data_IF_168187247230
#
_entry.id   IF_168187247230
#
_cell.length_a   1.000
_cell.length_b   1.000
_cell.length_c   1.000
_cell.angle_alpha   90.00
_cell.angle_beta   90.00
_cell.angle_gamma   90.00
#
_symmetry.space_group_name_H-M   'P 1'
#
loop_
_entity.id
_entity.type
_entity.pdbx_description
1 polymer ?
#
# COMPACT_ATOMS: atom_id res chain seq x y z
N UNK A 1 90.14 -7.00 -26.36
CA UNK A 1 88.90 -7.19 -26.71
C UNK A 1 87.92 -5.99 -25.84
N UNK A 2 87.73 -5.20 -26.16
CA UNK A 2 86.71 -4.16 -25.37
C UNK A 2 86.74 -3.60 -23.73
N UNK A 3 86.69 -2.01 -23.34
CA UNK A 3 86.37 -1.21 -23.59
C UNK A 3 85.37 -1.17 -22.24
N UNK A 4 85.12 -0.59 -21.63
CA UNK A 4 84.22 0.53 -20.97
C UNK A 4 84.21 0.66 -19.63
N UNK A 5 84.02 1.46 -19.20
CA UNK A 5 83.84 3.34 -18.87
C UNK A 5 83.27 3.84 -17.36
N UNK A 6 83.99 5.33 -17.18
CA UNK A 6 82.77 5.49 -15.99
C UNK A 6 81.64 6.32 -16.22
N UNK A 7 81.45 6.17 -15.23
CA UNK A 7 79.91 7.58 -14.79
C UNK A 7 79.09 7.43 -13.84
N UNK A 8 79.17 7.73 -12.47
CA UNK A 8 79.04 9.10 -12.22
C UNK A 8 77.10 8.69 -11.59
N UNK A 9 77.18 9.00 -10.12
CA UNK A 9 76.22 9.25 -9.13
C UNK A 9 75.21 10.68 -9.47
N UNK A 10 74.21 10.11 -9.90
CA UNK A 10 72.76 11.09 -10.45
C UNK A 10 72.01 10.81 -9.08
N UNK A 11 71.87 12.00 -8.15
CA UNK A 11 71.18 11.87 -6.85
C UNK A 11 70.24 13.00 -7.78
N UNK A 12 69.10 12.03 -7.38
CA UNK A 12 67.27 12.83 -8.41
C UNK A 12 66.69 12.92 -6.54
N UNK A 13 66.94 14.32 -6.06
CA UNK A 13 65.82 14.48 -5.40
C UNK A 13 64.24 14.52 -5.79
N UNK A 14 63.23 13.75 -4.73
CA UNK A 14 62.09 12.81 -5.19
C UNK A 14 61.68 14.46 -3.93
N UNK A 15 60.51 15.69 -5.07
CA UNK A 15 59.59 16.88 -4.30
C UNK A 15 58.51 15.90 -3.85
N UNK A 16 58.18 15.27 -2.72
CA UNK A 16 57.05 14.69 -2.46
C UNK A 16 55.75 16.05 -2.49
N UNK A 17 54.89 16.11 -3.28
CA UNK A 17 53.60 15.93 -3.29
C UNK A 17 52.43 15.74 -2.64
N UNK A 18 52.67 16.44 -1.32
CA UNK A 18 51.42 15.91 -0.59
C UNK A 18 50.13 16.18 -0.78
N UNK A 19 49.14 15.31 -1.31
CA UNK A 19 48.14 15.61 -2.10
C UNK A 19 47.44 15.19 -1.05
N UNK A 20 46.68 16.38 0.06
CA UNK A 20 45.85 15.99 0.73
C UNK A 20 44.95 15.39 0.68
N UNK A 21 44.57 14.25 0.61
CA UNK A 21 43.50 13.34 0.65
C UNK A 21 42.20 14.30 1.53
N UNK A 22 41.41 15.22 1.42
CA UNK A 22 40.20 15.05 1.78
C UNK A 22 39.40 13.86 2.25
N UNK A 23 39.16 13.41 3.20
CA UNK A 23 38.02 12.51 3.43
C UNK A 23 36.74 12.95 2.60
N UNK A 24 36.06 12.33 1.50
CA UNK A 24 34.82 12.58 1.29
C UNK A 24 34.17 11.35 2.50
N UNK A 25 33.32 12.36 2.86
CA UNK A 25 32.71 11.36 3.82
C UNK A 25 31.28 10.56 3.45
N UNK A 26 31.60 9.45 2.98
CA UNK A 26 30.79 8.19 2.15
C UNK A 26 29.66 8.94 2.57
N UNK A 27 28.98 9.54 2.38
CA UNK A 27 27.44 9.88 3.02
C UNK A 27 26.83 8.21 3.18
N UNK A 28 26.85 8.26 4.69
CA UNK A 28 26.40 6.55 4.86
C UNK A 28 24.33 6.77 3.97
N UNK A 29 24.54 5.46 3.29
CA UNK A 29 23.14 5.52 2.62
C UNK A 29 21.89 5.44 3.77
N UNK A 30 21.47 6.41 3.95
CA UNK A 30 19.97 6.37 4.82
C UNK A 30 19.07 5.44 5.33
N UNK A 31 18.57 5.18 6.21
CA UNK A 31 17.83 3.72 5.96
C UNK A 31 15.81 4.31 6.38
N UNK A 32 15.15 3.58 6.00
CA UNK A 32 13.68 3.86 6.24
C UNK A 32 12.84 2.46 6.38
N UNK A 33 12.28 2.40 7.66
CA UNK A 33 11.44 1.53 7.80
C UNK A 33 9.81 1.56 7.64
N UNK A 34 9.28 1.32 6.57
CA UNK A 34 8.56 1.26 5.89
C UNK A 34 7.06 -0.09 6.39
N UNK A 35 5.93 0.35 6.63
CA UNK A 35 4.76 -0.35 6.94
C UNK A 35 4.32 -0.23 5.43
N UNK A 36 4.09 -1.04 4.61
CA UNK A 36 3.05 -0.96 2.93
C UNK A 36 2.28 -1.64 3.15
N UNK A 37 0.99 -1.03 2.95
CA UNK A 37 -0.45 -1.92 2.77
C UNK A 37 -1.29 -1.51 1.79
N UNK A 38 0.15 -1.63 0.17
CA UNK A 38 -0.93 -1.78 -1.08
C UNK A 38 -0.45 -3.47 -1.74
N UNK A 39 -1.13 -3.42 -2.53
CA UNK A 39 -0.14 -4.40 -3.40
C UNK A 39 1.20 -5.16 -3.13
N UNK A 40 1.80 -6.05 -3.43
CA UNK A 40 3.22 -6.37 -3.10
C UNK A 40 4.40 -6.03 -4.40
N UNK A 41 3.52 -5.76 -5.21
CA UNK A 41 3.84 -5.68 -6.50
C UNK A 41 4.36 -4.01 -6.80
N UNK A 42 3.47 -3.39 -5.95
CA UNK A 42 3.46 -1.64 -5.98
C UNK A 42 4.55 -1.46 -4.49
N UNK A 43 4.32 -1.85 -3.41
CA UNK A 43 4.76 -1.78 -2.45
C UNK A 43 6.58 -1.94 -3.00
N UNK A 44 7.07 -3.31 -3.75
CA UNK A 44 8.13 -3.40 -4.13
C UNK A 44 8.74 -2.41 -5.42
N UNK A 45 8.12 -2.06 -6.22
CA UNK A 45 8.33 -1.46 -7.26
C UNK A 45 8.93 0.24 -6.45
N UNK A 46 8.06 1.10 -5.43
CA UNK A 46 7.85 1.87 -4.76
C UNK A 46 9.55 2.18 -4.31
N UNK A 47 9.67 0.55 -3.44
CA UNK A 47 10.99 0.47 -2.39
C UNK A 47 11.86 0.27 -3.36
N UNK A 48 12.27 -0.46 -4.27
CA UNK A 48 12.96 -0.26 -5.72
C UNK A 48 13.25 1.41 -6.43
N UNK A 49 12.41 1.82 -6.60
CA UNK A 49 12.39 3.54 -7.28
C UNK A 49 12.63 4.04 -6.09
N UNK A 50 12.07 4.85 -4.91
CA UNK A 50 12.89 5.44 -3.92
C UNK A 50 14.23 4.72 -3.71
N UNK A 51 14.77 3.62 -3.62
CA UNK A 51 16.06 3.38 -3.19
C UNK A 51 16.66 3.85 -4.19
N UNK A 52 17.02 3.27 -5.40
CA UNK A 52 17.35 3.90 -6.98
C UNK A 52 17.63 5.52 -6.62
N UNK A 53 16.42 6.39 -6.79
CA UNK A 53 16.62 7.44 -6.63
C UNK A 53 17.06 8.58 -5.25
N UNK A 54 16.65 8.27 -4.45
CA UNK A 54 17.91 8.91 -3.52
C UNK A 54 18.92 7.93 -3.07
N UNK A 55 19.07 7.08 -3.01
CA UNK A 55 20.28 6.11 -2.25
C UNK A 55 19.80 5.76 -0.27
N UNK A 56 18.87 5.94 -0.26
CA UNK A 56 17.93 5.94 1.18
C UNK A 56 17.20 4.09 0.38
N UNK A 57 18.35 3.79 1.98
CA UNK A 57 17.35 1.74 1.85
C UNK A 57 16.27 1.69 2.57
N UNK A 58 15.50 1.06 1.77
CA UNK A 58 13.77 1.30 2.35
C UNK A 58 13.78 -0.77 2.65
N UNK A 59 13.74 -0.72 4.08
CA UNK A 59 13.06 -1.89 5.07
C UNK A 59 11.67 -1.85 5.27
N UNK A 60 11.23 -2.95 3.71
CA UNK A 60 9.81 -2.79 3.76
C UNK A 60 8.89 -4.15 4.43
N UNK A 61 7.71 -4.31 5.06
CA UNK A 61 7.44 -5.16 5.98
C UNK A 61 5.55 -4.70 5.12
N UNK A 62 4.74 -5.68 4.59
CA UNK A 62 3.70 -6.05 3.80
C UNK A 62 2.27 -6.25 5.05
N UNK A 63 1.40 -5.60 4.97
CA UNK A 63 0.63 -5.73 6.04
C UNK A 63 -0.90 -4.93 5.82
N UNK A 64 -2.20 -5.57 5.55
CA UNK A 64 -3.04 -5.18 5.67
C UNK A 64 -3.53 -3.96 6.60
N UNK A 65 -3.89 -2.81 6.23
CA UNK A 65 -3.67 -1.51 6.90
C UNK A 65 -4.89 -1.56 8.36
N UNK A 66 -5.79 -2.76 8.00
CA UNK A 66 -5.85 -3.11 10.10
C UNK A 66 -5.01 -3.51 10.90
N UNK A 67 -3.94 -4.37 10.18
CA UNK A 67 -2.57 -5.03 10.92
C UNK A 67 -2.34 -4.34 11.13
N UNK A 68 -1.32 -3.28 10.11
CA UNK A 68 -0.95 -2.07 10.12
C UNK A 68 -0.82 -1.09 11.65
N UNK A 69 -2.18 -0.83 11.48
CA UNK A 69 -2.82 -0.13 12.75
C UNK A 69 -2.43 -0.35 14.19
N UNK A 70 -3.11 -2.29 14.41
CA UNK A 70 -2.53 -2.77 15.21
C UNK A 70 -1.23 -3.01 15.78
N UNK A 71 -0.64 -3.11 15.04
CA UNK A 71 1.06 -3.11 15.12
C UNK A 71 0.99 -1.58 15.75
N UNK A 72 0.63 -0.56 15.21
CA UNK A 72 1.25 0.70 15.14
C UNK A 72 0.81 1.05 16.96
N UNK A 73 -0.21 0.80 17.24
CA UNK A 73 -0.95 1.00 18.53
C UNK A 73 -0.13 0.09 19.44
N UNK A 74 0.32 -1.59 19.35
CA UNK A 74 1.41 -1.95 20.31
C UNK A 74 2.78 -1.05 20.17
N UNK A 75 3.22 -0.85 19.26
CA UNK A 75 4.33 -0.23 19.23
C UNK A 75 4.46 1.36 19.64
N UNK A 76 3.50 2.26 19.89
CA UNK A 76 3.37 3.20 20.01
C UNK A 76 4.28 4.10 21.27
N UNK A 77 4.56 3.27 22.12
CA UNK A 77 5.89 3.75 23.22
C UNK A 77 7.14 3.58 22.83
N UNK A 78 7.26 2.65 21.56
CA UNK A 78 8.90 2.45 21.41
C UNK A 78 8.77 2.54 19.49
N UNK A 79 8.08 3.26 18.75
CA UNK A 79 8.23 3.04 17.13
C UNK A 79 9.08 2.54 16.52
N UNK A 80 9.02 1.37 15.77
CA UNK A 80 9.59 0.72 14.91
C UNK A 80 9.95 0.87 13.29
N UNK A 81 8.31 1.64 13.16
CA UNK A 81 7.94 2.34 11.73
C UNK A 81 8.34 3.54 11.82
N UNK A 82 9.00 4.43 10.47
CA UNK A 82 9.06 5.51 10.16
C UNK A 82 8.22 6.39 9.46
N UNK A 83 7.36 5.23 8.88
CA UNK A 83 6.37 5.83 7.96
C UNK A 83 5.36 4.14 7.08
N UNK A 84 4.27 5.16 7.23
CA UNK A 84 3.08 4.04 6.75
C UNK A 84 2.68 4.37 5.35
N UNK A 85 2.86 3.43 4.69
CA UNK A 85 2.42 3.92 2.89
C UNK A 85 1.28 2.98 2.56
N UNK A 86 0.44 3.93 2.19
CA UNK A 86 -1.28 3.16 1.26
C UNK A 86 -2.16 2.20 2.30
N UNK A 87 -2.80 1.88 1.78
CA UNK A 87 -3.80 1.31 2.55
C UNK A 87 -5.12 2.29 2.55
N UNK A 88 -6.27 1.38 3.11
CA UNK A 88 -7.74 2.52 3.38
C UNK A 88 -7.26 3.68 4.35
N UNK A 89 -8.13 4.57 4.26
CA UNK A 89 -7.70 5.99 4.78
C UNK A 89 -8.08 5.93 6.13
N UNK A 90 -9.27 4.66 6.77
CA UNK A 90 -9.79 5.07 7.96
C UNK A 90 -9.23 4.88 9.27
N UNK A 91 -8.09 3.11 8.94
CA UNK A 91 -7.00 3.13 9.82
C UNK A 91 -6.03 4.17 9.97
N UNK A 92 -5.95 5.00 9.08
CA UNK A 92 -5.08 6.55 9.21
C UNK A 92 -5.28 6.95 9.95
N UNK A 93 -7.14 7.54 10.13
CA UNK A 93 -7.63 8.27 10.35
C UNK A 93 -7.68 8.25 11.93
N UNK A 94 -7.62 6.73 12.27
CA UNK A 94 -8.12 6.31 13.64
C UNK A 94 -6.72 6.53 14.33
N UNK A 95 -4.97 5.99 13.59
CA UNK A 95 -4.22 6.11 14.22
C UNK A 95 -4.33 7.66 14.58
N UNK A 96 -4.07 8.82 13.35
CA UNK A 96 -4.28 9.94 13.76
C UNK A 96 -4.84 10.68 15.40
N UNK A 97 -6.62 10.13 15.19
CA UNK A 97 -7.18 10.25 16.67
C UNK A 97 -6.57 9.65 17.86
N UNK A 98 -5.64 8.43 17.48
CA UNK A 98 -4.79 7.90 19.04
C UNK A 98 -3.69 8.49 19.05
N UNK A 99 -2.87 9.64 18.26
CA UNK A 99 -1.79 10.22 18.14
C UNK A 99 -0.54 9.88 18.48
N UNK A 100 -0.76 8.10 17.15
CA UNK A 100 0.07 7.99 16.85
C UNK A 100 1.23 8.19 15.71
N UNK A 101 0.52 9.12 14.83
CA UNK A 101 1.18 9.67 13.21
C UNK A 101 1.23 10.69 13.59
N UNK A 102 2.62 11.64 12.74
CA UNK A 102 2.93 12.67 13.14
C UNK A 102 2.47 13.74 12.47
N UNK A 103 2.12 15.13 13.04
CA UNK A 103 1.46 16.10 11.89
C UNK A 103 2.50 16.81 11.03
N UNK A 104 2.09 16.51 9.69
CA UNK A 104 2.60 17.41 9.03
C UNK A 104 1.98 17.67 7.55
N UNK A 105 2.57 19.11 7.53
CA UNK A 105 1.73 19.55 6.53
C UNK A 105 2.28 20.20 4.66
N UNK A 106 2.61 18.80 4.08
CA UNK A 106 3.13 19.07 2.76
C UNK A 106 2.88 20.68 1.91
N UNK A 107 3.66 20.70 1.22
CA UNK A 107 3.69 22.32 0.47
C UNK A 107 3.07 21.69 -0.76
N UNK A 108 3.45 20.31 -0.98
CA UNK A 108 2.69 20.17 -2.57
C UNK A 108 0.96 19.74 -2.14
N UNK A 109 0.27 19.99 -0.92
CA UNK A 109 -0.94 19.32 -0.29
C UNK A 109 -1.95 20.20 -1.53
N UNK A 110 -1.81 21.54 -1.93
CA UNK A 110 -2.60 22.16 -1.98
C UNK A 110 -3.08 21.43 -4.30
N UNK A 111 -2.02 20.81 -4.43
CA UNK A 111 -1.71 20.22 -5.89
C UNK A 111 -2.19 18.85 -5.62
N UNK A 112 -2.80 18.45 -4.88
CA UNK A 112 -3.64 16.97 -4.65
C UNK A 112 -5.18 17.49 -4.95
N UNK A 113 -5.58 16.02 -5.04
CA UNK A 113 -7.21 16.50 -5.40
C UNK A 113 -7.91 16.22 -4.07
N UNK A 114 -9.20 17.13 -4.32
CA UNK A 114 -9.96 17.53 -2.99
C UNK A 114 -9.91 16.44 -1.76
N UNK A 115 -9.86 15.48 -1.94
CA UNK A 115 -10.09 13.92 -1.51
C UNK A 115 -8.75 14.01 -0.77
N UNK A 116 -7.71 14.25 -1.40
CA UNK A 116 -6.43 13.97 -0.08
C UNK A 116 -6.84 15.18 0.44
N UNK A 117 -6.46 16.12 0.12
CA UNK A 117 -7.27 17.23 1.15
C UNK A 117 -7.65 17.21 1.95
N UNK A 118 -9.03 16.59 2.29
CA UNK A 118 -9.90 16.23 2.79
C UNK A 118 -9.51 15.24 4.04
N UNK A 119 -9.57 14.38 3.48
CA UNK A 119 -8.82 13.08 4.35
C UNK A 119 -7.61 13.80 5.20
N UNK A 120 -6.50 14.51 4.94
CA UNK A 120 -5.40 15.62 5.56
C UNK A 120 -6.23 16.36 6.70
N UNK A 121 -7.04 16.78 6.05
CA UNK A 121 -7.61 18.04 6.87
C UNK A 121 -8.30 17.35 8.34
N UNK A 122 -9.51 16.25 8.06
CA UNK A 122 -9.90 15.67 8.91
C UNK A 122 -9.02 15.00 9.75
N UNK A 123 -7.47 14.71 9.64
CA UNK A 123 -6.98 14.19 10.34
C UNK A 123 -5.48 15.06 11.36
N UNK A 124 -6.86 16.19 10.63
CA UNK A 124 -5.31 17.88 11.17
C UNK A 124 -4.13 17.19 10.94
N UNK A 125 -3.81 17.01 9.38
CA UNK A 125 -2.42 17.26 8.79
C UNK A 125 -1.43 15.71 9.26
N UNK A 126 -2.13 15.00 9.90
CA UNK A 126 -1.40 13.56 10.53
C UNK A 126 -1.37 12.30 9.41
N UNK A 127 -2.19 12.39 7.92
CA UNK A 127 -2.28 11.40 6.74
C UNK A 127 -2.53 12.86 6.03
N UNK A 128 -1.96 12.36 4.96
CA UNK A 128 -2.97 12.43 3.20
C UNK A 128 -2.84 11.04 2.94
N UNK A 129 -4.14 11.63 1.65
CA UNK A 129 -4.51 10.48 0.43
C UNK A 129 -3.22 10.73 -0.40
N UNK A 130 -3.32 9.73 -0.99
CA UNK A 130 -2.11 9.71 -2.04
C UNK A 130 -2.94 8.81 -3.71
N UNK A 131 -4.03 7.90 -3.48
CA UNK A 131 -4.70 7.26 -4.39
C UNK A 131 -6.48 7.22 -3.61
N UNK A 132 -7.30 6.86 -4.77
CA UNK A 132 -8.32 6.82 -4.46
C UNK A 132 -8.72 5.43 -5.24
N UNK A 133 -10.23 4.44 -4.58
CA UNK A 133 -9.94 2.89 -5.42
C UNK A 133 -11.33 2.73 -4.87
N UNK A 134 -12.02 2.67 -5.65
CA UNK A 134 -13.45 2.63 -5.54
C UNK A 134 -14.11 0.80 -5.58
N UNK A 135 -14.74 0.60 -4.37
CA UNK A 135 -15.23 -0.89 -4.23
C UNK A 135 -16.08 -1.44 -5.05
N UNK A 136 -15.99 -2.57 -5.65
CA UNK A 136 -16.88 -3.05 -6.51
C UNK A 136 -16.49 -4.52 -6.07
N UNK A 137 -16.62 -5.29 -7.68
CA UNK A 137 -16.34 -6.63 -7.61
C UNK A 137 -15.59 -6.86 -8.65
N UNK A 138 -14.64 -8.14 -8.27
CA UNK A 138 -13.88 -8.51 -9.60
C UNK A 138 -13.98 -10.02 -9.99
N UNK A 139 -14.42 -10.08 -10.95
CA UNK A 139 -14.84 -11.71 -11.63
C UNK A 139 -13.78 -12.01 -12.54
N UNK A 140 -14.20 -13.48 -12.79
CA UNK A 140 -13.23 -14.30 -13.42
C UNK A 140 -14.18 -14.76 -14.58
N UNK A 141 -14.48 -14.02 -16.14
CA UNK A 141 -15.27 -14.41 -17.00
C UNK A 141 -15.35 -15.65 -17.25
N UNK A 142 -14.25 -16.72 -17.56
CA UNK A 142 -14.03 -17.56 -18.17
C UNK A 142 -14.71 -18.79 -16.74
N UNK A 143 -14.27 -18.62 -15.17
CA UNK A 143 -14.91 -19.41 -14.34
C UNK A 143 -16.54 -19.04 -14.28
N UNK A 144 -17.39 -17.97 -14.48
CA UNK A 144 -18.70 -17.66 -14.14
C UNK A 144 -18.99 -18.37 -16.00
N UNK A 145 -18.76 -18.09 -17.34
CA UNK A 145 -19.34 -18.98 -17.94
C UNK A 145 -19.62 -20.67 -17.75
N UNK A 146 -17.92 -21.15 -17.40
CA UNK A 146 -17.63 -22.39 -17.22
C UNK A 146 -18.92 -23.26 -15.56
N UNK A 147 -18.85 -22.29 -15.01
CA UNK A 147 -20.20 -22.05 -13.72
C UNK A 147 -21.69 -21.59 -14.08
N UNK A 148 -21.36 -21.16 -15.68
CA UNK A 148 -23.25 -20.79 -15.72
C UNK A 148 -23.80 -19.70 -14.60
N UNK A 149 -22.70 -18.50 -13.71
CA UNK A 149 -23.12 -17.43 -13.17
C UNK A 149 -23.00 -16.51 -14.28
N UNK A 150 -24.19 -15.68 -13.60
CA UNK A 150 -24.50 -14.55 -14.34
C UNK A 150 -23.25 -13.46 -13.65
N UNK A 151 -22.74 -12.48 -14.43
CA UNK A 151 -21.81 -11.42 -13.89
C UNK A 151 -22.86 -10.66 -12.88
N UNK A 152 -22.91 -10.20 -11.73
CA UNK A 152 -23.22 -9.71 -10.57
C UNK A 152 -22.79 -7.85 -11.07
N UNK A 153 -24.00 -7.81 -11.21
CA UNK A 153 -24.44 -6.31 -10.83
C UNK A 153 -24.43 -5.56 -9.88
N UNK A 154 -25.04 -5.92 -8.77
CA UNK A 154 -25.81 -5.29 -7.65
C UNK A 154 -25.44 -6.23 -6.75
N UNK A 155 -25.46 -5.05 -5.11
CA UNK A 155 -25.09 -6.11 -3.88
C UNK A 155 -25.88 -7.04 -3.73
N UNK A 156 -27.43 -6.55 -4.47
CA UNK A 156 -28.45 -7.82 -4.07
C UNK A 156 -27.99 -8.92 -5.00
N UNK A 157 -27.24 -9.21 -6.22
CA UNK A 157 -27.03 -10.33 -7.18
C UNK A 157 -25.92 -11.04 -6.29
N UNK A 158 -25.10 -10.84 -5.22
CA UNK A 158 -24.40 -11.30 -4.66
C UNK A 158 -24.85 -12.05 -3.13
N UNK A 159 -26.47 -12.30 -3.37
CA UNK A 159 -27.25 -12.91 -2.18
C UNK A 159 -27.93 -14.10 -3.45
N UNK A 160 -27.87 -14.02 -4.55
CA UNK A 160 -28.43 -14.72 -5.53
C UNK A 160 -27.55 -17.07 -4.64
N UNK A 161 -28.93 -17.58 -5.15
CA UNK A 161 -28.06 -18.52 -4.63
C UNK A 161 -27.02 -19.66 -5.61
N UNK A 162 -27.30 -19.10 -6.71
CA UNK A 162 -25.87 -19.59 -7.41
C UNK A 162 -24.52 -19.03 -7.29
N UNK A 163 -24.57 -17.73 -5.98
CA UNK A 163 -23.15 -17.73 -5.66
C UNK A 163 -22.77 -18.35 -4.37
N UNK A 164 -23.60 -19.49 -4.34
CA UNK A 164 -23.41 -20.42 -2.62
C UNK A 164 -21.63 -20.67 -2.63
N UNK A 165 -20.74 -20.12 -1.76
CA UNK A 165 -19.34 -20.55 -2.28
C UNK A 165 -18.51 -20.18 -2.90
N UNK A 166 -18.65 -19.01 -3.63
CA UNK A 166 -18.02 -18.45 -4.85
C UNK A 166 -17.77 -17.22 -4.71
N UNK A 167 -17.59 -16.25 -3.78
CA UNK A 167 -17.62 -15.09 -3.30
C UNK A 167 -16.73 -15.83 -2.53
N UNK A 168 -15.18 -14.60 -2.75
CA UNK A 168 -14.60 -13.97 -1.52
C UNK A 168 -14.35 -12.59 -1.33
N UNK A 169 -14.22 -12.77 0.16
CA UNK A 169 -13.85 -11.08 0.87
C UNK A 169 -12.82 -11.37 1.51
N UNK A 170 -12.45 -10.03 2.05
CA UNK A 170 -11.03 -9.59 3.27
C UNK A 170 -12.21 -10.00 4.43
N UNK A 171 -11.65 -10.26 5.76
CA UNK A 171 -11.99 -9.92 7.17
C UNK A 171 -11.42 -8.73 7.52
N UNK A 172 -12.85 -7.93 7.70
CA UNK A 172 -13.03 -6.48 8.48
C UNK A 172 -11.88 -6.19 9.52
N UNK A 173 -11.70 -7.06 10.65
CA UNK A 173 -10.65 -7.82 11.86
C UNK A 173 -9.11 -7.08 10.99
N UNK A 174 -8.52 -7.43 9.92
CA UNK A 174 -7.83 -7.25 9.80
C UNK A 174 -7.77 -6.38 8.27
N UNK A 175 -8.31 -6.02 7.81
CA UNK A 175 -8.57 -5.88 6.10
C UNK A 175 -9.14 -4.28 6.15
N UNK A 176 -8.67 -3.55 5.98
CA UNK A 176 -9.39 -2.47 5.56
C UNK A 176 -10.64 -2.68 4.06
N UNK A 177 -10.05 -3.03 3.05
CA UNK A 177 -11.31 -3.32 2.18
C UNK A 177 -12.29 -3.48 2.70
N UNK A 178 -12.26 -4.63 3.44
CA UNK A 178 -13.14 -5.56 4.29
C UNK A 178 -14.13 -4.19 4.87
N UNK A 179 -13.55 -3.43 5.82
CA UNK A 179 -13.94 -1.90 6.98
C UNK A 179 -14.66 -1.13 6.05
N UNK A 180 -13.85 -1.11 4.52
CA UNK A 180 -14.86 0.05 3.80
C UNK A 180 -15.87 -0.82 3.34
N UNK A 181 -16.06 -1.82 2.98
CA UNK A 181 -16.96 -2.71 2.69
C UNK A 181 -18.30 -2.53 3.32
N UNK A 182 -18.03 -2.96 4.82
CA UNK A 182 -19.06 -2.40 5.98
C UNK A 182 -19.31 -1.49 5.99
N UNK A 183 -18.67 -0.22 5.85
CA UNK A 183 -18.64 1.24 6.32
C UNK A 183 -19.69 1.91 4.56
N UNK A 184 -19.37 1.23 3.62
CA UNK A 184 -20.17 1.58 2.25
C UNK A 184 -21.45 0.93 2.61
N UNK A 185 -21.86 -0.69 2.93
CA UNK A 185 -23.64 -0.76 3.23
C UNK A 185 -23.60 0.07 4.00
N UNK A 186 -23.51 -0.20 5.17
CA UNK A 186 -23.90 0.73 6.48
C UNK A 186 -24.84 2.27 5.80
N UNK A 187 -23.45 2.95 5.24
CA UNK A 187 -24.18 4.29 4.54
C UNK A 187 -25.27 3.99 3.65
N UNK A 188 -25.29 3.17 2.48
CA UNK A 188 -26.00 3.08 1.68
C UNK A 188 -27.41 2.32 2.20
N UNK A 189 -27.00 1.89 2.89
CA UNK A 189 -28.72 1.23 3.09
C UNK A 189 -29.31 1.41 4.79
N UNK A 190 -28.71 1.78 5.54
CA UNK A 190 -28.57 2.25 6.91
C UNK A 190 -27.58 0.64 7.83
N UNK A 191 -28.00 0.58 8.99
CA UNK A 191 -26.17 0.01 10.02
C UNK A 191 -27.41 -1.30 10.03
N UNK A 192 -28.81 -1.60 10.69
CA UNK A 192 -29.13 -2.70 10.66
C UNK A 192 -29.37 -3.85 9.40
N UNK A 193 -30.26 -2.77 8.47
CA UNK A 193 -30.33 -3.87 6.90
C UNK A 193 -28.96 -4.13 6.36
N UNK A 194 -28.01 -3.33 6.78
CA UNK A 194 -26.38 -3.48 6.70
C UNK A 194 -25.56 -4.94 7.16
N UNK A 195 -26.36 -5.24 8.58
CA UNK A 195 -25.74 -6.51 9.06
C UNK A 195 -26.49 -7.21 8.44
N UNK A 196 -28.27 -6.70 8.28
CA UNK A 196 -28.84 -8.13 7.69
C UNK A 196 -28.82 -9.03 6.07
N UNK A 197 -27.91 -8.01 5.56
CA UNK A 197 -27.85 -8.20 4.44
C UNK A 197 -26.47 -9.03 4.33
N UNK A 198 -25.31 -8.16 5.45
CA UNK A 198 -24.01 -9.23 5.77
C UNK A 198 -24.26 -10.65 5.86
N UNK A 199 -25.08 -10.90 6.97
CA UNK A 199 -25.65 -12.26 7.27
C UNK A 199 -26.33 -13.47 6.25
N UNK A 200 -26.76 -12.49 5.20
CA UNK A 200 -27.60 -13.31 3.77
C UNK A 200 -26.54 -13.49 2.75
N UNK A 201 -25.31 -12.40 3.15
CA UNK A 201 -24.35 -12.55 2.09
C UNK A 201 -22.97 -13.83 2.19
N UNK A 202 -22.75 -13.81 3.70
CA UNK A 202 -22.04 -14.79 4.54
C UNK A 202 -22.72 -16.20 3.91
N UNK A 203 -23.57 -16.46 3.63
CA UNK A 203 -24.21 -18.20 2.98
C UNK A 203 -23.46 -18.33 1.34
N UNK A 204 -23.09 -17.34 1.15
CA UNK A 204 -22.45 -17.20 -0.88
C UNK A 204 -20.97 -16.92 -0.60
N UNK A 205 -20.21 -16.65 0.93
CA UNK A 205 -19.19 -16.64 1.29
C UNK A 205 -18.16 -17.78 1.26
N UNK A 206 -17.35 -18.39 0.12
CA UNK A 206 -16.60 -19.15 0.45
C UNK A 206 -15.11 -18.98 1.32
N UNK A 207 -14.82 -18.01 1.37
CA UNK A 207 -13.67 -17.77 2.04
C UNK A 207 -13.36 -16.09 2.86
N UNK A 208 -13.25 -15.75 3.89
CA UNK A 208 -12.68 -14.85 4.46
C UNK A 208 -11.18 -14.66 4.25
N UNK A 209 -10.29 -13.75 3.47
CA UNK A 209 -9.23 -13.58 3.45
C UNK A 209 -8.56 -12.84 4.42
N UNK A 210 -7.20 -13.07 4.89
CA UNK A 210 -6.56 -11.61 5.71
C UNK A 210 -6.11 -10.49 5.22
N UNK A 211 -6.29 -10.44 3.88
CA UNK A 211 -5.59 -9.74 3.21
C UNK A 211 -6.57 -8.77 1.90
N UNK A 212 -7.03 -7.65 2.06
CA UNK A 212 -8.29 -7.47 1.21
C UNK A 212 -7.82 -7.58 -0.72
N UNK A 213 -6.20 -7.26 -0.93
CA UNK A 213 -6.01 -8.05 -1.98
C UNK A 213 -6.04 -9.41 -2.18
N UNK A 214 -6.61 -10.09 -1.35
CA UNK A 214 -6.16 -11.38 -1.33
C UNK A 214 -7.51 -12.13 -2.30
N UNK A 215 -9.10 -11.91 -2.22
CA UNK A 215 -10.01 -11.90 -2.87
C UNK A 215 -9.53 -12.12 -4.89
N UNK A 216 -9.21 -10.71 -5.15
CA UNK A 216 -9.10 -10.57 -6.78
C UNK A 216 -7.85 -11.69 -7.25
N UNK A 217 -7.18 -11.78 -6.11
CA UNK A 217 -5.87 -12.73 -6.61
C UNK A 217 -6.52 -13.88 -6.78
N UNK A 218 -7.76 -14.25 -5.63
CA UNK A 218 -8.06 -15.96 -5.95
C UNK A 218 -8.94 -15.53 -7.46
N UNK A 219 -9.40 -14.59 -7.44
CA UNK A 219 -10.40 -14.80 -8.86
C UNK A 219 -9.55 -14.56 -10.27
N UNK A 220 -8.24 -14.26 -9.70
CA UNK A 220 -7.18 -14.22 -11.12
C UNK A 220 -7.02 -15.68 -11.42
N UNK A 221 -6.61 -16.34 -10.49
CA UNK A 221 -6.30 -17.71 -10.19
C UNK A 221 -7.40 -19.12 -10.81
N UNK A 222 -8.42 -18.12 -10.40
CA UNK A 222 -9.60 -18.75 -10.57
C UNK A 222 -10.37 -19.93 -9.35
N UNK A 223 -9.53 -19.48 -8.50
CA UNK A 223 -10.24 -20.17 -6.97
C UNK A 223 -11.51 -19.82 -6.60
N UNK A 224 -11.89 -18.37 -6.40
CA UNK A 224 -13.60 -18.25 -6.64
C UNK A 224 -13.74 -17.08 -7.78
N UNK A 225 -14.63 -17.28 -7.93
CA UNK A 225 -15.57 -16.62 -9.39
C UNK A 225 -15.62 -15.11 -9.63
N UNK A 226 -16.31 -14.69 -7.84
CA UNK A 226 -16.56 -13.67 -7.77
C UNK A 226 -15.50 -13.05 -6.31
N UNK A 227 -15.08 -11.44 -5.92
CA UNK A 227 -14.19 -11.27 -5.14
C UNK A 227 -15.04 -9.60 -4.54
N UNK A 228 -15.18 -9.54 -3.67
CA UNK A 228 -15.30 -7.98 -3.05
C UNK A 228 -14.24 -7.15 -2.89
N UNK A 229 -13.89 -6.25 -3.76
CA UNK A 229 -12.77 -5.61 -3.68
C UNK A 229 -12.44 -4.15 -3.92
N UNK A 230 -11.38 -3.70 -4.60
CA UNK A 230 -11.52 -2.40 -5.07
C UNK A 230 -10.79 -2.33 -6.79
N UNK A 231 -11.92 -1.90 -7.43
CA UNK A 231 -11.84 -2.19 -8.82
C UNK A 231 -10.31 -1.94 -9.34
N UNK A 232 -9.65 -1.03 -8.84
CA UNK A 232 -8.29 -1.14 -9.28
C UNK A 232 -7.58 -2.22 -9.32
N UNK A 233 -7.74 -3.04 -8.73
CA UNK A 233 -6.83 -4.36 -8.47
C UNK A 233 -6.92 -5.23 -9.65
N UNK A 234 -8.57 -5.53 -10.45
CA UNK A 234 -8.06 -6.13 -11.80
C UNK A 234 -7.46 -5.89 -12.72
N UNK A 235 -7.28 -4.87 -13.20
CA UNK A 235 -6.28 -4.09 -14.62
C UNK A 235 -4.72 -4.53 -13.75
N UNK A 236 -4.43 -4.33 -12.64
CA UNK A 236 -3.33 -5.08 -12.30
C UNK A 236 -3.00 -6.54 -12.47
N UNK A 237 -3.80 -7.36 -12.26
CA UNK A 237 -3.99 -8.75 -12.70
C UNK A 237 -4.24 -9.40 -14.10
N UNK A 238 -5.24 -8.44 -14.96
CA UNK A 238 -5.17 -7.86 -16.24
C UNK A 238 -4.05 -8.23 -17.26
N UNK A 239 -3.03 -6.98 -16.54
CA UNK A 239 -1.96 -7.13 -17.39
C UNK A 239 -0.65 -7.78 -17.00
N UNK A 240 -0.36 -9.12 -16.15
CA UNK A 240 -0.08 -10.18 -15.84
C UNK A 240 -0.65 -11.29 -16.95
N UNK A 241 -1.77 -10.93 -17.35
CA UNK A 241 -2.47 -11.86 -18.06
C UNK A 241 -3.43 -12.54 -17.61
N UNK A 242 -4.14 -12.95 -16.68
CA UNK A 242 -5.30 -13.40 -16.08
C UNK A 242 -6.63 -13.07 -16.15
N UNK A 243 -7.41 -13.27 -16.63
CA UNK A 243 -8.81 -13.28 -16.78
C UNK A 243 -9.93 -12.59 -15.80
N UNK A 244 -9.54 -11.58 -15.67
CA UNK A 244 -10.04 -10.56 -14.42
C UNK A 244 -10.86 -9.43 -14.91
N UNK A 245 -12.06 -8.88 -14.72
CA UNK A 245 -12.75 -8.26 -15.38
C UNK A 245 -13.56 -7.31 -13.88
N UNK A 246 -13.83 -6.46 -13.93
CA UNK A 246 -14.03 -5.63 -12.57
C UNK A 246 -15.56 -4.81 -13.01
N UNK A 247 -16.72 -4.72 -11.98
CA UNK A 247 -17.45 -3.87 -11.81
C UNK A 247 -17.94 -3.32 -10.68
N UNK A 248 -18.74 -2.30 -10.72
CA UNK A 248 -19.25 -1.41 -9.63
C UNK A 248 -21.10 -1.65 -9.26
N UNK A 249 -21.34 -1.73 -8.31
CA UNK A 249 -22.09 -2.05 -8.06
C UNK A 249 -23.59 -1.12 -8.45
N UNK A 250 -24.72 -1.10 -9.13
CA UNK A 250 -25.46 -0.12 -9.87
C UNK A 250 -26.24 1.10 -8.32
N UNK A 251 -26.19 0.23 -7.22
CA UNK A 251 -27.07 0.54 -5.94
C UNK A 251 -26.27 1.96 -5.87
N UNK A 252 -24.77 2.27 -6.27
CA UNK A 252 -23.93 2.93 -5.79
C UNK A 252 -22.59 2.23 -4.91
N UNK A 253 -21.99 2.64 -4.73
CA UNK A 253 -21.05 2.25 -3.87
C UNK A 253 -19.70 3.41 -3.06
N UNK A 254 -18.99 3.07 -2.42
CA UNK A 254 -18.13 3.56 -1.54
C UNK A 254 -16.65 3.60 -2.23
N UNK A 255 -15.40 4.22 -1.64
CA UNK A 255 -14.10 4.29 -2.04
C UNK A 255 -12.97 4.00 -1.04
N UNK A 256 -12.46 3.95 -1.32
CA UNK A 256 -11.20 4.11 -0.10
C UNK A 256 -10.45 5.65 -0.47
N UNK A 257 -9.67 6.15 0.71
CA UNK A 257 -8.55 6.80 -0.23
C UNK A 257 -7.63 6.57 0.93
N UNK A 258 -6.81 6.02 -0.36
CA UNK A 258 -5.33 5.29 0.31
C UNK A 258 -4.21 6.48 0.98
N UNK A 259 -4.05 6.25 1.72
CA UNK A 259 -3.57 6.90 2.75
C UNK A 259 -1.82 6.60 2.79
N UNK A 260 -0.98 7.90 3.56
CA UNK A 260 0.13 8.01 3.83
C UNK A 260 0.21 8.65 5.11
N UNK A 261 1.26 8.03 6.00
CA UNK A 261 1.28 9.16 7.28
C UNK A 261 2.92 8.73 7.83
N UNK A 262 3.41 9.83 8.26
CA UNK A 262 4.48 10.35 9.56
C UNK A 262 4.27 9.00 10.23
N UNK A 263 5.55 8.39 10.83
CA UNK A 263 4.32 7.70 12.36
C UNK A 263 5.31 8.71 13.78
N UNK A 264 4.64 9.48 14.56
CA UNK A 264 4.74 9.93 15.59
C UNK A 264 6.54 9.27 16.03
N UNK A 265 7.60 9.88 16.35
CA UNK A 265 8.53 9.22 17.41
C UNK A 265 9.39 8.27 16.17
N UNK A 266 9.69 8.43 14.43
CA UNK A 266 9.75 7.84 13.88
C UNK A 266 11.35 8.22 14.09
N UNK A 267 12.34 7.37 13.88
CA UNK A 267 13.85 6.85 14.34
C UNK A 267 14.20 7.63 12.70
N UNK A 268 13.94 7.52 11.91
CA UNK A 268 14.48 8.70 11.15
C UNK A 268 13.49 9.38 10.46
N UNK A 269 13.00 10.27 10.85
CA UNK A 269 12.16 11.34 10.46
C UNK A 269 12.65 12.01 9.12
N UNK A 270 13.63 12.14 9.37
CA UNK A 270 14.03 13.48 7.80
C UNK A 270 13.78 12.00 6.56
N UNK A 271 14.74 11.10 6.36
CA UNK A 271 14.56 10.15 5.50
C UNK A 271 13.01 9.95 4.98
N UNK A 272 12.11 9.62 6.18
CA UNK A 272 10.63 9.56 5.60
C UNK A 272 9.77 10.77 5.39
N UNK A 273 10.44 11.84 5.40
CA UNK A 273 9.75 13.06 4.93
C UNK A 273 9.87 13.45 3.81
N UNK A 274 11.32 12.54 3.11
CA UNK A 274 11.61 12.60 1.75
C UNK A 274 11.15 11.88 1.37
N UNK A 275 10.78 10.68 1.76
CA UNK A 275 9.51 9.25 0.72
C UNK A 275 8.40 10.25 0.95
N UNK A 276 7.90 10.81 2.13
CA UNK A 276 6.14 11.48 1.98
C UNK A 276 6.50 12.83 0.75
N UNK A 277 7.30 13.52 0.35
CA UNK A 277 7.18 14.35 -0.60
C UNK A 277 7.73 13.37 -1.80
N UNK A 278 8.30 12.27 -1.71
CA UNK A 278 8.43 12.00 -2.99
C UNK A 278 7.54 11.20 -3.94
N UNK A 279 6.73 10.40 -2.77
CA UNK A 279 5.61 9.42 -3.22
C UNK A 279 4.34 10.17 -3.60
#
# INVERSE_FOLDING_TARGET
>A
MNLRSRRAISVIALAACALGSFPVKAQEAGQLNVICSVQAEWCQMIQTVFARTTGIRVNMSLKGSGEALAQLIAEKANPKTDLWFGGTGDPHLQAAELDITLEYKSASLSQLHGWAQQQASQSKYRTVGIYSGPLGFGYNPELLTKKKLPVPKSWADLLKPEYKGEIQVANPASSGTAYTMVATLVQLMGEEKAFDYMKKLHRNIGQYTRSGTGPIKAVARGETSVSISFVHDGPGEKMQGFPVETVTPVEGTGAEIGSMSLIKGARNLDNAKKFYEWA
#
